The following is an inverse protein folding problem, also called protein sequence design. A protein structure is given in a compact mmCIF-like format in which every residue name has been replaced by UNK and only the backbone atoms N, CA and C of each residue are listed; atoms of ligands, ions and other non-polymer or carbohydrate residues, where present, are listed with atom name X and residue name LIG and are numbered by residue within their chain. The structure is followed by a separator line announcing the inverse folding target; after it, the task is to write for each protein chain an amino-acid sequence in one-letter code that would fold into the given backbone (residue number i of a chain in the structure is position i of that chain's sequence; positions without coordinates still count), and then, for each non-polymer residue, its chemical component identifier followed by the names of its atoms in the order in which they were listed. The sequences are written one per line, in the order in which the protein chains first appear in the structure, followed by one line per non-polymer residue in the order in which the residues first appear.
data_IF_170802214351
#
_entry.id   IF_170802214351
#
_cell.length_a   1.000
_cell.length_b   1.000
_cell.length_c   1.000
_cell.angle_alpha   90.00
_cell.angle_beta   90.00
_cell.angle_gamma   90.00
#
_symmetry.space_group_name_H-M   'P 1'
#
loop_
_entity.id
_entity.type
_entity.pdbx_description
1 polymer ?
#
# COMPACT_ATOMS: atom_id res chain seq x y z
N UNK A 1 -13.70 5.16 10.34
CA UNK A 1 -12.88 5.64 11.59
C UNK A 1 -11.99 6.52 10.56
N UNK A 2 -11.38 7.76 11.08
CA UNK A 2 -10.40 9.39 10.92
C UNK A 2 -9.60 10.18 11.45
N UNK A 3 -8.60 10.12 11.59
CA UNK A 3 -8.04 10.78 12.24
C UNK A 3 -7.30 11.86 11.65
N UNK A 4 -6.91 13.16 11.81
CA UNK A 4 -6.00 14.09 11.28
C UNK A 4 -6.30 14.67 9.77
N UNK A 5 -5.67 15.07 9.09
CA UNK A 5 -5.77 15.31 7.67
C UNK A 5 -6.65 14.28 6.69
N UNK A 6 -7.44 14.53 5.65
CA UNK A 6 -7.55 13.62 4.42
C UNK A 6 -6.76 14.97 3.28
N UNK A 7 -6.83 13.83 2.11
CA UNK A 7 -6.05 14.64 0.75
C UNK A 7 -6.67 16.16 1.12
N UNK A 8 -8.57 16.45 1.04
CA UNK A 8 -8.96 17.30 0.66
C UNK A 8 -8.50 18.62 1.89
N UNK A 9 -8.08 18.39 3.06
CA UNK A 9 -7.32 19.21 4.03
C UNK A 9 -6.34 20.02 3.81
N UNK A 10 -5.47 18.40 3.46
CA UNK A 10 -3.79 19.00 3.70
C UNK A 10 -3.65 19.55 2.26
N UNK A 11 -4.04 19.18 1.32
CA UNK A 11 -4.47 19.77 -0.19
C UNK A 11 -4.51 21.34 0.45
N UNK A 12 -5.58 21.96 0.99
CA UNK A 12 -6.17 23.25 1.49
C UNK A 12 -5.45 23.54 2.28
N UNK A 13 -4.83 23.13 3.48
CA UNK A 13 -3.03 24.05 4.23
C UNK A 13 -2.05 23.59 3.61
N UNK A 14 -2.01 23.55 2.01
CA UNK A 14 -0.80 23.29 1.55
C UNK A 14 0.45 22.44 2.03
N UNK A 15 0.38 21.31 2.48
CA UNK A 15 0.81 19.90 2.66
C UNK A 15 1.54 19.43 0.98
N UNK A 16 2.76 19.22 0.90
CA UNK A 16 3.26 18.38 0.18
C UNK A 16 3.14 16.95 0.75
N UNK A 17 1.67 15.94 0.14
CA UNK A 17 1.61 15.17 0.81
C UNK A 17 1.55 14.04 -0.03
N UNK A 18 1.44 12.65 0.07
CA UNK A 18 1.53 11.51 -0.65
C UNK A 18 0.46 10.59 0.44
N UNK A 19 0.08 9.57 0.48
CA UNK A 19 -0.54 8.34 1.22
C UNK A 19 -0.30 6.71 0.66
N UNK A 20 0.08 6.41 1.85
CA UNK A 20 -0.20 4.65 1.72
C UNK A 20 -1.76 4.14 1.98
N UNK A 21 -1.98 3.21 1.00
CA UNK A 21 -3.52 2.52 1.21
C UNK A 21 -2.77 0.71 1.14
N UNK A 22 -3.00 0.16 1.86
CA UNK A 22 -2.84 -0.94 2.75
C UNK A 22 -3.88 -1.71 2.77
N UNK A 23 -4.22 -3.32 2.64
CA UNK A 23 -5.21 -4.01 3.06
C UNK A 23 -4.47 -4.81 4.31
N UNK A 24 -5.10 -4.83 5.60
CA UNK A 24 -4.42 -5.69 6.60
C UNK A 24 -5.29 -6.79 7.52
N UNK A 25 -5.23 -7.56 7.75
CA UNK A 25 -5.64 -8.54 8.96
C UNK A 25 -6.17 -7.80 10.30
N UNK A 26 -7.43 -8.22 10.79
CA UNK A 26 -7.98 -7.31 12.41
C UNK A 26 -6.86 -7.53 13.19
N UNK A 27 -6.50 -8.92 13.16
CA UNK A 27 -5.49 -10.09 13.95
C UNK A 27 -5.17 -10.97 13.46
N UNK A 28 -4.05 -11.77 13.71
CA UNK A 28 -3.38 -12.87 13.12
C UNK A 28 -4.26 -14.02 12.08
N UNK A 29 -4.48 -13.81 10.90
CA UNK A 29 -5.02 -14.87 10.23
C UNK A 29 -5.16 -16.53 10.80
N UNK A 30 -4.71 -17.29 11.26
CA UNK A 30 -4.30 -18.27 11.80
C UNK A 30 -5.32 -18.35 13.20
N UNK A 31 -5.62 -17.23 13.36
CA UNK A 31 -6.54 -17.18 14.56
C UNK A 31 -7.44 -17.25 13.50
N UNK A 32 -8.91 -17.80 14.30
CA UNK A 32 -10.26 -17.81 14.09
C UNK A 32 -10.69 -16.27 14.00
N UNK A 33 -11.88 -15.78 12.55
CA UNK A 33 -12.51 -14.27 12.82
C UNK A 33 -11.94 -13.53 12.51
N UNK A 34 -10.70 -13.49 12.10
CA UNK A 34 -9.95 -12.36 11.48
C UNK A 34 -10.48 -11.41 10.28
N UNK A 35 -11.00 -10.24 10.33
CA UNK A 35 -11.49 -9.41 9.27
C UNK A 35 -10.64 -8.61 8.85
N UNK A 36 -10.84 -8.33 7.26
CA UNK A 36 -9.68 -7.40 6.67
C UNK A 36 -10.64 -6.05 7.05
N UNK A 37 -9.54 -5.11 7.43
CA UNK A 37 -9.47 -3.47 6.89
C UNK A 37 -8.44 -2.87 6.09
N UNK A 38 -9.22 -1.63 5.20
CA UNK A 38 -8.39 -1.33 4.64
C UNK A 38 -8.40 0.36 5.21
N UNK A 39 -6.37 0.67 5.02
CA UNK A 39 -6.23 1.69 5.82
C UNK A 39 -5.74 2.37 4.76
N UNK A 40 -5.96 3.63 4.96
CA UNK A 40 -5.19 4.71 4.76
C UNK A 40 -4.01 5.70 5.14
N UNK A 41 -3.22 5.97 4.79
CA UNK A 41 -1.95 7.03 6.03
C UNK A 41 -1.57 8.03 4.71
N UNK A 42 -1.93 9.25 5.12
CA UNK A 42 -1.57 10.48 4.55
C UNK A 42 -0.14 10.86 5.63
N UNK A 43 1.05 11.30 4.76
CA UNK A 43 2.22 11.54 5.21
C UNK A 43 3.10 12.80 4.09
N UNK A 44 3.48 13.73 5.12
CA UNK A 44 4.46 14.23 4.19
C UNK A 44 5.58 13.80 3.62
N UNK A 45 5.45 13.86 2.25
CA UNK A 45 6.75 13.70 1.65
C UNK A 45 8.20 13.71 1.21
N UNK A 46 8.34 14.60 1.99
CA UNK A 46 9.98 14.89 2.58
C UNK A 46 10.32 14.74 3.75
N UNK A 47 9.48 14.48 4.35
CA UNK A 47 9.96 13.80 6.16
C UNK A 47 9.29 13.04 6.67
N UNK A 48 8.12 12.31 6.03
CA UNK A 48 7.55 11.03 6.53
C UNK A 48 6.82 11.26 7.49
N UNK A 49 6.40 12.79 7.94
CA UNK A 49 5.81 12.99 9.05
C UNK A 49 4.50 12.30 9.21
N UNK A 50 4.10 11.79 9.69
CA UNK A 50 2.26 11.59 9.64
C UNK A 50 1.23 12.56 9.89
N UNK A 51 0.29 12.71 8.75
CA UNK A 51 -0.34 13.95 8.65
C UNK A 51 -1.97 13.36 8.90
N UNK A 52 -2.08 12.17 8.83
CA UNK A 52 -3.68 11.99 8.73
C UNK A 52 -4.16 10.31 8.25
N UNK A 53 -5.20 10.03 9.41
CA UNK A 53 -5.38 8.18 8.49
C UNK A 53 -6.62 8.37 9.01
N UNK A 54 -7.28 7.00 7.55
CA UNK A 54 -8.51 6.52 7.42
C UNK A 54 -8.62 4.87 7.71
N UNK A 55 -9.62 4.54 8.45
CA UNK A 55 -9.48 2.74 8.49
C UNK A 55 -11.22 2.66 8.40
N UNK A 56 -11.23 1.67 7.19
CA UNK A 56 -12.58 1.01 7.37
C UNK A 56 -12.33 -0.68 7.33
N UNK A 57 -13.14 -1.08 8.02
CA UNK A 57 -13.00 -2.35 8.76
C UNK A 57 -14.40 -2.55 9.78
N UNK A 58 -14.13 -4.17 9.85
CA UNK A 58 -15.70 -4.44 10.74
C UNK A 58 -14.86 -4.88 12.46
N UNK A 59 -13.43 -5.25 11.99
CA UNK A 59 -12.52 -5.44 13.41
C UNK A 59 -11.39 -4.63 13.45
N UNK A 60 -11.09 -4.19 15.18
CA UNK A 60 -9.95 -3.74 15.09
C UNK A 60 -9.10 -2.22 14.67
N UNK A 61 -10.56 -1.78 14.22
CA UNK A 61 -10.24 -0.13 12.88
C UNK A 61 -10.27 1.05 14.78
N UNK A 62 -10.80 0.59 15.29
CA UNK A 62 -11.11 1.45 16.63
C UNK A 62 -8.96 1.63 17.14
N UNK A 63 -8.55 0.63 17.24
CA UNK A 63 -7.41 0.65 18.13
C UNK A 63 -6.33 1.00 17.08
N UNK A 64 -6.45 0.96 16.23
CA UNK A 64 -5.48 1.65 14.87
C UNK A 64 -5.52 2.95 14.84
N UNK A 65 -6.83 3.11 14.80
CA UNK A 65 -7.10 4.40 14.47
C UNK A 65 -6.26 5.72 15.76
N UNK A 66 -7.06 5.39 16.97
CA UNK A 66 -6.10 5.63 18.27
C UNK A 66 -4.38 5.87 18.46
N UNK A 67 -4.15 4.71 17.71
CA UNK A 67 -2.75 5.03 17.71
C UNK A 67 -2.28 5.70 17.03
N UNK A 68 -3.07 6.29 15.47
CA UNK A 68 -2.40 6.73 14.34
C UNK A 68 -2.81 8.04 15.03
N UNK A 69 -3.86 8.76 15.83
CA UNK A 69 -4.43 9.72 16.12
C UNK A 69 -3.22 10.37 17.22
N UNK A 70 -2.55 9.06 18.34
CA UNK A 70 -1.33 9.50 19.10
C UNK A 70 -0.06 9.74 18.38
N UNK A 71 0.02 9.56 17.30
CA UNK A 71 1.30 9.11 16.43
C UNK A 71 1.49 10.57 15.89
N UNK A 72 -0.20 11.17 15.06
CA UNK A 72 0.25 12.58 14.78
C UNK A 72 0.27 13.44 15.73
N UNK A 73 -0.30 12.89 16.88
CA UNK A 73 -0.75 13.87 17.87
C UNK A 73 1.35 14.35 18.17
N UNK A 74 1.90 13.23 18.13
CA UNK A 74 3.34 13.26 18.86
C UNK A 74 4.19 13.90 17.81
N UNK A 75 3.81 14.27 16.31
CA UNK A 75 4.53 14.47 15.15
C UNK A 75 5.51 13.41 14.75
N UNK A 76 4.89 12.03 15.01
CA UNK A 76 5.68 10.75 14.71
C UNK A 76 5.83 10.95 13.12
N UNK A 77 6.91 9.75 12.07
CA UNK A 77 7.20 10.13 11.40
C UNK A 77 6.83 8.15 10.58
N UNK A 78 6.95 8.30 9.44
CA UNK A 78 6.36 6.67 8.72
C UNK A 78 8.10 5.19 9.59
N UNK A 79 9.11 5.83 9.91
CA UNK A 79 9.82 5.23 10.25
C UNK A 79 9.53 4.82 11.94
N UNK A 80 9.38 6.10 12.79
CA UNK A 80 9.29 5.43 13.80
C UNK A 80 7.84 5.17 14.53
N UNK A 81 6.83 4.88 13.62
CA UNK A 81 5.64 3.96 13.37
C UNK A 81 6.35 2.36 13.17
N UNK A 82 7.77 2.42 12.60
CA UNK A 82 7.82 0.78 12.17
C UNK A 82 8.39 0.20 13.62
N UNK A 83 8.63 1.16 14.31
CA UNK A 83 9.66 1.19 16.01
C UNK A 83 8.59 0.76 16.95
N UNK A 84 7.47 0.91 16.58
CA UNK A 84 6.51 0.87 18.10
C UNK A 84 6.23 -0.78 18.13
N UNK A 85 6.13 -0.72 19.72
CA UNK A 85 6.33 -1.96 20.01
C UNK A 85 4.64 -2.18 20.37
N UNK A 86 3.96 -2.65 20.34
CA UNK A 86 2.62 -2.38 19.82
C UNK A 86 2.12 -3.93 20.70
N UNK A 87 1.52 -4.29 21.30
CA UNK A 87 0.83 -5.12 22.00
C UNK A 87 0.07 -6.42 21.50
N UNK A 88 0.78 -7.60 21.32
CA UNK A 88 0.20 -8.74 20.60
C UNK A 88 -0.17 -10.00 21.45
N UNK A 89 -1.14 -10.25 21.26
CA UNK A 89 -1.23 -11.87 20.88
C UNK A 89 -2.50 -12.39 19.81
N UNK A 90 -2.62 -13.48 19.23
CA UNK A 90 -3.02 -14.04 18.41
C UNK A 90 -4.45 -13.47 18.07
N UNK A 91 -5.32 -13.48 19.12
CA UNK A 91 -6.73 -12.86 19.03
C UNK A 91 -7.10 -11.51 18.63
N UNK A 92 -5.78 -10.42 19.02
CA UNK A 92 -6.17 -9.13 19.10
C UNK A 92 -5.18 -8.50 18.16
N UNK A 93 -3.72 -8.88 17.69
CA UNK A 93 -3.33 -8.33 16.27
C UNK A 93 -2.44 -9.56 15.42
N UNK A 94 -1.88 -8.88 15.29
CA UNK A 94 -0.25 -9.94 14.35
C UNK A 94 1.29 -9.51 15.04
N UNK A 95 2.23 -9.74 14.72
CA UNK A 95 3.61 -9.89 15.28
C UNK A 95 3.88 -8.53 14.56
N UNK A 96 3.58 -8.06 13.70
CA UNK A 96 3.79 -6.40 12.99
C UNK A 96 1.84 -6.29 12.93
N UNK A 97 2.01 -5.24 13.31
CA UNK A 97 0.42 -4.51 13.65
C UNK A 97 0.34 -3.87 12.60
N UNK A 98 -1.09 -3.51 12.06
CA UNK A 98 -1.58 -2.68 10.72
C UNK A 98 -0.65 -1.66 10.78
N UNK A 99 -0.36 -1.01 11.93
CA UNK A 99 -0.02 0.68 12.05
C UNK A 99 1.84 0.34 12.05
N UNK A 100 2.25 -0.92 12.06
CA UNK A 100 3.91 -1.00 11.80
C UNK A 100 3.53 -0.95 10.27
N UNK A 101 2.83 -2.33 9.95
CA UNK A 101 2.93 -2.05 8.26
C UNK A 101 2.72 -1.20 7.48
N UNK A 102 1.99 0.10 7.97
CA UNK A 102 1.60 1.38 7.12
C UNK A 102 2.78 1.84 7.19
N UNK A 103 3.70 2.29 8.30
CA UNK A 103 4.99 2.68 8.45
C UNK A 103 6.37 2.30 7.65
N UNK A 104 5.90 0.81 7.42
CA UNK A 104 7.12 0.08 6.30
C UNK A 104 6.18 0.52 5.11
N UNK A 105 5.59 0.28 4.56
CA UNK A 105 4.78 0.83 3.41
C UNK A 105 5.65 2.34 2.90
N UNK A 106 5.29 3.00 4.13
CA UNK A 106 5.59 4.62 3.58
C UNK A 106 6.88 4.66 3.00
N UNK A 107 7.52 3.77 4.57
CA UNK A 107 9.43 4.15 4.22
C UNK A 107 9.70 3.46 2.99
N UNK A 108 9.31 2.38 2.39
CA UNK A 108 9.50 1.89 0.98
C UNK A 108 9.39 2.83 -0.06
N UNK A 109 8.53 3.73 -0.55
CA UNK A 109 7.93 4.96 -1.08
C UNK A 109 8.73 5.59 -0.96
N UNK A 110 9.30 6.63 0.49
CA UNK A 110 10.10 7.76 0.79
C UNK A 110 11.16 7.32 -0.14
N UNK A 111 12.06 5.87 0.56
CA UNK A 111 13.05 5.55 0.67
C UNK A 111 13.76 5.08 -1.00
N UNK A 112 12.71 5.18 -2.06
CA UNK A 112 12.81 4.63 -2.97
C UNK A 112 12.76 3.50 -3.81
N UNK A 113 12.80 2.53 -2.62
CA UNK A 113 12.21 1.22 -3.03
C UNK A 113 11.46 0.46 -3.40
N UNK A 114 10.16 1.20 -3.48
CA UNK A 114 8.97 0.64 -4.81
C UNK A 114 8.81 2.39 -4.97
N UNK A 115 8.45 2.59 -6.31
CA UNK A 115 7.80 3.94 -7.24
C UNK A 115 6.23 3.64 -6.79
N UNK A 116 5.64 4.52 -6.30
CA UNK A 116 4.05 4.13 -6.27
C UNK A 116 3.07 5.81 -7.22
N UNK A 117 2.04 4.66 -7.68
CA UNK A 117 1.22 6.07 -8.43
C UNK A 117 -0.65 5.90 -8.16
N UNK A 118 -1.16 6.88 -8.19
CA UNK A 118 -2.39 6.53 -7.92
C UNK A 118 -3.46 6.32 -8.93
N UNK A 119 -4.62 5.23 -9.02
CA UNK A 119 -5.29 4.68 -9.69
C UNK A 119 -5.60 5.77 -11.04
N UNK A 120 -6.38 7.09 -10.65
CA UNK A 120 -6.42 8.12 -11.69
C UNK A 120 -5.23 8.49 -12.08
N UNK A 121 -4.07 8.60 -11.89
CA UNK A 121 -2.66 9.52 -12.08
C UNK A 121 -2.41 8.17 -13.73
N UNK A 122 -2.53 7.11 -13.01
CA UNK A 122 -2.07 5.78 -13.38
C UNK A 122 -2.79 5.43 -14.83
N UNK A 123 -4.38 5.81 -15.15
CA UNK A 123 -5.05 5.05 -16.13
C UNK A 123 -4.84 6.83 -16.80
N UNK A 124 -4.20 7.73 -17.06
CA UNK A 124 -3.75 9.13 -17.96
C UNK A 124 -2.63 8.51 -18.34
N UNK A 125 -1.77 7.55 -17.53
CA UNK A 125 -0.37 7.88 -18.46
C UNK A 125 0.11 6.79 -19.15
N UNK A 126 1.25 7.55 -19.84
CA UNK A 126 1.64 6.43 -20.92
C UNK A 126 2.59 5.83 -20.64
N UNK A 127 1.93 4.31 -20.58
CA UNK A 127 2.89 3.29 -20.28
C UNK A 127 1.81 1.44 -20.08
N UNK A 128 2.11 0.76 -19.86
CA UNK A 128 1.90 -0.69 -20.03
C UNK A 128 1.32 -1.19 -18.83
N UNK A 129 0.10 -1.02 -17.96
CA UNK A 129 -0.53 -1.95 -17.28
C UNK A 129 -0.52 -3.12 -17.11
N UNK A 130 -0.25 -3.53 -16.05
CA UNK A 130 0.37 -5.28 -15.24
C UNK A 130 -0.50 -5.33 -14.64
N UNK A 131 -1.49 -6.57 -14.83
CA UNK A 131 -2.19 -7.18 -13.59
C UNK A 131 -1.88 -8.81 -13.38
N UNK A 132 -1.30 -8.85 -11.71
CA UNK A 132 -0.47 -9.44 -11.48
C UNK A 132 -1.59 -10.85 -10.50
N UNK A 133 -2.82 -10.47 -10.67
CA UNK A 133 -4.16 -11.28 -10.24
C UNK A 133 -3.89 -12.58 -11.13
N UNK A 134 -4.10 -13.39 -10.33
CA UNK A 134 -4.18 -15.21 -10.59
C UNK A 134 -5.43 -15.12 -11.73
N UNK A 135 -5.20 -16.31 -12.58
CA UNK A 135 -6.40 -16.28 -14.14
C UNK A 135 -7.57 -16.02 -13.70
N UNK A 136 -8.00 -16.90 -12.26
CA UNK A 136 -9.33 -16.73 -12.09
C UNK A 136 -9.71 -15.15 -11.60
N UNK A 137 -9.11 -14.57 -11.33
CA UNK A 137 -9.52 -12.97 -10.99
C UNK A 137 -9.42 -12.25 -11.99
N UNK A 138 -8.56 -12.69 -13.10
CA UNK A 138 -8.91 -11.57 -14.43
C UNK A 138 -9.55 -11.97 -15.26
N UNK A 139 -9.66 -13.07 -15.37
CA UNK A 139 -11.08 -13.90 -16.03
C UNK A 139 -12.65 -13.02 -15.45
N UNK A 140 -12.42 -12.91 -14.33
CA UNK A 140 -13.70 -12.49 -13.92
C UNK A 140 -13.94 -11.03 -13.68
N UNK A 141 -13.15 -10.47 -14.57
CA UNK A 141 -13.31 -8.80 -14.73
C UNK A 141 -11.38 -8.55 -14.26
N UNK A 142 -11.39 -7.40 -15.41
CA UNK A 142 -10.06 -6.69 -15.56
C UNK A 142 -10.26 -5.63 -16.39
N UNK A 143 -8.92 -4.78 -16.49
CA UNK A 143 -8.54 -3.76 -16.98
C UNK A 143 -8.01 -3.69 -18.71
N UNK A 144 -9.43 -3.36 -19.48
CA UNK A 144 -9.30 -3.32 -20.85
C UNK A 144 -7.67 -2.92 -21.28
N UNK A 145 -6.87 -3.83 -22.06
CA UNK A 145 -5.61 -3.46 -22.49
C UNK A 145 -4.63 -3.85 -21.32
N UNK A 146 -5.00 -4.55 -20.06
CA UNK A 146 -3.81 -4.61 -19.31
C UNK A 146 -3.22 -5.76 -19.79
N UNK A 147 -1.76 -6.28 -19.64
CA UNK A 147 -1.09 -7.53 -20.01
C UNK A 147 -1.33 -7.55 -18.46
N UNK A 148 -1.45 -9.45 -18.83
CA UNK A 148 -2.10 -10.22 -18.15
C UNK A 148 -0.64 -11.08 -17.43
N UNK A 149 -0.17 -11.02 -16.08
CA UNK A 149 1.00 -11.93 -15.60
C UNK A 149 0.57 -12.20 -14.34
N UNK A 150 0.32 -13.44 -13.96
CA UNK A 150 0.35 -13.78 -12.57
C UNK A 150 1.82 -13.56 -11.69
N UNK A 151 1.16 -12.82 -10.24
CA UNK A 151 3.05 -13.27 -9.78
C UNK A 151 4.12 -14.28 -9.83
N UNK A 152 3.24 -15.38 -9.94
CA UNK A 152 3.71 -16.29 -9.74
C UNK A 152 4.56 -17.18 -10.70
N UNK A 153 3.95 -16.33 -12.06
CA UNK A 153 5.09 -17.08 -13.22
C UNK A 153 5.85 -15.72 -14.15
N UNK A 154 5.77 -14.53 -13.11
CA UNK A 154 6.17 -13.36 -13.66
C UNK A 154 7.64 -13.65 -13.84
N UNK A 155 8.35 -14.61 -12.84
CA UNK A 155 10.32 -14.40 -12.94
C UNK A 155 10.22 -15.22 -14.13
N UNK A 156 9.47 -16.22 -14.55
CA UNK A 156 9.78 -16.59 -15.77
C UNK A 156 8.92 -15.96 -17.30
N UNK A 157 8.41 -15.54 -17.27
CA UNK A 157 7.55 -14.58 -18.00
C UNK A 157 8.05 -12.91 -18.17
N UNK A 158 9.41 -12.66 -17.66
CA UNK A 158 9.46 -11.47 -18.02
C UNK A 158 10.43 -10.58 -19.13
N UNK A 159 10.12 -11.75 -20.22
CA UNK A 159 10.31 -11.40 -21.75
C UNK A 159 9.40 -10.93 -22.45
N UNK A 160 8.61 -11.33 -21.91
CA UNK A 160 7.12 -10.50 -22.38
C UNK A 160 6.49 -8.87 -22.32
N UNK A 161 7.66 -8.70 -20.91
CA UNK A 161 7.23 -7.56 -20.87
C UNK A 161 8.20 -6.32 -21.76
N UNK A 162 7.46 -5.34 -22.35
CA UNK A 162 8.14 -4.40 -23.11
C UNK A 162 9.30 -3.75 -22.62
N UNK A 163 10.07 -3.65 -22.88
CA UNK A 163 11.36 -2.84 -22.78
C UNK A 163 11.69 -1.35 -22.90
N UNK A 164 11.93 -0.38 -21.87
CA UNK A 164 11.99 0.74 -22.39
C UNK A 164 10.60 1.62 -22.17
N UNK A 165 9.69 1.17 -21.84
CA UNK A 165 8.23 1.81 -21.36
C UNK A 165 7.64 1.64 -19.76
N UNK A 166 7.38 2.23 -19.27
CA UNK A 166 6.57 2.56 -18.09
C UNK A 166 5.73 1.57 -17.72
N UNK A 167 6.15 0.81 -16.29
CA UNK A 167 4.76 -0.48 -16.15
C UNK A 167 4.07 -0.39 -14.72
N UNK A 168 2.83 -0.05 -15.25
CA UNK A 168 2.17 0.04 -14.02
C UNK A 168 1.26 -1.22 -13.14
N UNK A 169 1.73 -1.54 -12.09
CA UNK A 169 1.96 -2.81 -12.13
C UNK A 169 0.23 -2.64 -10.46
N UNK A 170 -0.53 -3.46 -10.70
CA UNK A 170 -1.87 -3.70 -9.91
C UNK A 170 -2.33 -5.05 -9.93
N UNK A 171 -3.14 -5.26 -8.57
CA UNK A 171 -3.30 -6.51 -8.08
C UNK A 171 -4.80 -6.14 -7.37
N UNK A 172 -4.86 -7.00 -6.40
CA UNK A 172 -6.50 -7.13 -5.61
C UNK A 172 -6.71 -6.01 -4.12
N UNK A 173 -5.20 -5.82 -3.53
CA UNK A 173 -4.84 -5.12 -2.33
C UNK A 173 -3.32 -4.45 -2.28
N UNK A 174 -2.56 -4.40 -3.67
CA UNK A 174 -1.20 -3.78 -3.39
C UNK A 174 -0.17 -4.62 -3.25
N UNK A 175 -0.40 -5.64 -2.04
CA UNK A 175 0.47 -6.30 -2.20
C UNK A 175 1.71 -7.14 -2.57
N UNK A 176 0.51 -8.08 -3.91
CA UNK A 176 1.09 -9.18 -5.14
C UNK A 176 2.09 -8.25 -6.01
N UNK A 177 1.45 -7.08 -6.21
CA UNK A 177 1.54 -5.63 -7.26
C UNK A 177 3.28 -4.99 -6.63
N UNK A 178 3.40 -4.86 -5.44
CA UNK A 178 4.30 -4.36 -4.66
C UNK A 178 5.64 -5.30 -4.89
N UNK A 179 5.38 -6.64 -4.46
CA UNK A 179 6.42 -7.38 -5.14
C UNK A 179 6.79 -8.00 -5.88
N UNK A 180 5.71 -7.93 -6.96
CA UNK A 180 6.15 -7.94 -8.59
C UNK A 180 6.82 -6.51 -8.87
N UNK A 181 6.75 -5.69 -8.48
CA UNK A 181 7.65 -4.15 -8.33
C UNK A 181 9.13 -4.25 -8.04
N UNK A 182 9.16 -5.13 -6.73
CA UNK A 182 10.29 -4.97 -6.28
C UNK A 182 11.16 -6.24 -7.40
N UNK A 183 10.14 -7.44 -8.01
CA UNK A 183 11.02 -8.32 -9.00
C UNK A 183 11.43 -7.85 -10.25
N UNK A 184 10.56 -6.69 -10.69
CA UNK A 184 10.90 -5.50 -11.92
C UNK A 184 11.93 -4.73 -11.70
N UNK A 185 12.18 -4.18 -10.73
CA UNK A 185 13.35 -3.22 -10.67
C UNK A 185 14.50 -3.54 -10.42
N UNK A 186 14.58 -4.92 -9.72
CA UNK A 186 15.89 -5.65 -9.78
C UNK A 186 16.58 -6.10 -10.83
N UNK A 187 15.41 -6.16 -12.30
CA UNK A 187 15.67 -6.59 -13.41
C UNK A 187 15.58 -5.42 -14.04
N UNK A 188 16.21 -4.23 -13.84
CA UNK A 188 15.83 -2.69 -14.57
C UNK A 188 14.92 -2.45 -15.35
N UNK A 189 13.29 -2.37 -14.86
CA UNK A 189 12.25 -2.07 -15.27
C UNK A 189 11.81 -0.99 -14.54
N UNK A 190 10.94 -0.06 -15.29
CA UNK A 190 10.63 1.20 -14.98
C UNK A 190 9.03 0.85 -14.14
N UNK A 191 9.17 0.70 -13.00
CA UNK A 191 7.87 0.26 -13.05
C UNK A 191 7.29 0.83 -11.43
N UNK A 192 5.92 1.01 -11.47
CA UNK A 192 5.15 1.67 -10.57
C UNK A 192 4.23 0.74 -9.63
N UNK A 193 4.06 0.57 -8.63
CA UNK A 193 3.19 0.12 -7.76
C UNK A 193 1.62 0.88 -7.58
N UNK A 194 0.79 0.80 -8.26
CA UNK A 194 -0.58 1.28 -8.13
C UNK A 194 -1.16 1.12 -7.00
N UNK A 195 -1.13 1.93 -6.15
CA UNK A 195 -1.67 2.52 -4.61
C UNK A 195 -3.49 1.60 -4.41
N UNK A 196 -3.62 0.60 -4.11
CA UNK A 196 -4.53 -0.22 -3.30
C UNK A 196 -5.20 -1.54 -3.75
#
# INVERSE_FOLDING_TARGET
ASTGYNEKTAAMYGFDYDYALLTSASHATYYPGAKSMNIKVLFEKDTGKILGAQIIGFDGADKRIDVLATAIRAGMTASELTELELAYAPPYSSAKDPVNMAGYVIENIITGKVKQIHWKEALEADGVILDTRTDFEYAHGHIDGAMHIPLDSLRERLSELPKGKKIYVHCQSGLRSYIACRILLQKGYDCYNIAG
#
